data_IF_219199240351
#
_entry.id   IF_219199240351
#
_cell.length_a   1.000
_cell.length_b   1.000
_cell.length_c   1.000
_cell.angle_alpha   90.00
_cell.angle_beta   90.00
_cell.angle_gamma   90.00
#
_symmetry.space_group_name_H-M   'P 1'
#
loop_
_entity.id
_entity.type
_entity.pdbx_description
1 polymer ?
#
# COMPACT_ATOMS: atom_id res chain seq x y z
N UNK A 1 21.63 4.66 64.86
CA UNK A 1 21.85 3.59 63.43
C UNK A 1 22.18 4.88 62.24
N UNK A 2 23.50 5.46 61.51
CA UNK A 2 23.80 6.67 61.35
C UNK A 2 23.63 6.42 60.04
N UNK A 3 22.58 6.79 58.88
CA UNK A 3 22.61 6.98 57.80
C UNK A 3 23.52 8.41 57.58
N UNK A 4 24.75 7.39 56.68
CA UNK A 4 25.72 8.18 55.67
C UNK A 4 25.26 9.07 54.61
N UNK A 5 24.76 9.78 54.72
CA UNK A 5 24.31 10.71 53.48
C UNK A 5 25.60 11.03 52.59
N UNK A 6 25.69 10.37 50.98
CA UNK A 6 26.00 10.47 50.21
C UNK A 6 26.28 12.32 49.80
N UNK A 7 26.93 13.19 49.82
CA UNK A 7 26.67 14.27 49.15
C UNK A 7 26.97 14.14 47.77
N UNK A 8 26.45 14.38 46.54
CA UNK A 8 26.62 14.26 44.79
C UNK A 8 26.90 15.89 45.01
N UNK A 9 28.45 16.09 44.53
CA UNK A 9 28.52 17.24 44.32
C UNK A 9 27.80 17.31 42.61
N UNK A 10 26.86 18.71 42.74
CA UNK A 10 26.73 18.71 41.30
C UNK A 10 27.45 20.35 40.56
N UNK A 11 28.47 19.14 39.67
CA UNK A 11 29.37 19.78 39.02
C UNK A 11 28.41 20.07 37.36
N UNK A 12 27.69 21.63 37.75
CA UNK A 12 26.55 22.20 36.68
C UNK A 12 27.22 22.30 35.16
N UNK A 13 28.85 21.88 34.59
CA UNK A 13 29.02 22.04 33.94
C UNK A 13 29.09 20.96 32.57
N UNK A 14 28.77 20.72 31.81
CA UNK A 14 29.01 19.57 30.84
C UNK A 14 30.08 19.86 30.83
N UNK A 15 31.24 18.21 30.34
CA UNK A 15 32.54 18.01 30.32
C UNK A 15 32.83 19.10 29.28
N UNK A 16 33.72 19.63 29.42
CA UNK A 16 34.46 20.71 28.76
C UNK A 16 35.29 19.46 27.14
N UNK A 17 34.48 19.85 26.31
CA UNK A 17 34.89 19.15 25.27
C UNK A 17 35.83 20.05 24.02
N UNK A 18 36.97 19.51 24.74
CA UNK A 18 38.67 20.02 24.17
C UNK A 18 38.11 20.04 22.55
N UNK A 19 38.30 20.87 22.09
CA UNK A 19 38.33 20.96 20.58
C UNK A 19 39.22 19.73 19.78
N UNK A 20 39.22 18.54 20.07
CA UNK A 20 40.26 17.89 19.49
C UNK A 20 39.70 16.80 18.34
N UNK A 21 40.55 16.69 17.39
CA UNK A 21 40.79 16.35 15.73
C UNK A 21 39.34 17.24 14.83
N UNK A 22 39.42 17.33 13.99
CA UNK A 22 38.77 17.55 12.67
C UNK A 22 37.85 16.08 12.81
N UNK A 23 36.31 16.61 12.21
CA UNK A 23 35.53 15.35 12.24
C UNK A 23 36.18 14.67 11.09
N UNK A 24 36.21 13.21 11.54
CA UNK A 24 37.02 12.13 10.61
C UNK A 24 36.49 12.21 9.46
N UNK A 25 37.24 12.25 7.92
CA UNK A 25 36.69 12.23 6.89
C UNK A 25 35.61 11.02 6.29
N UNK A 26 34.65 11.51 6.47
CA UNK A 26 33.44 10.92 5.78
C UNK A 26 33.70 10.87 4.78
N UNK A 27 34.04 9.05 4.03
CA UNK A 27 33.82 8.93 2.27
C UNK A 27 32.71 8.07 2.65
N UNK A 28 32.20 8.09 1.13
CA UNK A 28 31.04 7.63 0.84
C UNK A 28 31.09 5.52 0.97
N UNK A 29 32.66 5.41 0.60
CA UNK A 29 33.05 3.93 0.88
C UNK A 29 33.76 3.51 2.08
N UNK A 30 33.67 2.22 2.43
CA UNK A 30 34.01 1.93 3.46
C UNK A 30 35.90 2.05 3.59
N UNK A 31 36.01 2.25 4.92
CA UNK A 31 37.69 2.31 4.78
C UNK A 31 38.12 1.21 4.92
N UNK A 32 39.33 0.74 4.88
CA UNK A 32 39.89 -0.73 4.95
C UNK A 32 39.51 -1.11 6.75
N UNK A 33 38.94 -1.81 6.69
CA UNK A 33 38.26 -2.78 8.01
C UNK A 33 37.11 -1.97 8.23
N UNK A 34 36.69 -0.86 7.81
CA UNK A 34 35.08 -0.64 7.90
C UNK A 34 33.99 -1.78 7.18
N UNK A 35 33.28 -1.98 7.69
CA UNK A 35 31.93 -2.83 6.67
C UNK A 35 30.70 -2.04 6.72
N UNK A 36 30.19 -1.67 5.69
CA UNK A 36 28.56 -1.37 5.46
C UNK A 36 28.11 -1.69 5.75
N UNK A 37 27.56 -1.58 7.36
CA UNK A 37 26.36 -2.19 7.68
C UNK A 37 25.12 -2.57 7.08
N UNK A 38 24.80 -1.54 5.41
CA UNK A 38 23.80 -1.74 4.93
C UNK A 38 24.19 -1.61 3.79
N UNK A 39 23.91 -1.21 2.78
CA UNK A 39 23.54 -0.86 1.32
C UNK A 39 22.17 -0.61 1.29
N UNK A 40 21.42 -0.19 0.32
CA UNK A 40 20.15 -0.02 0.02
C UNK A 40 20.15 0.16 -1.22
N UNK A 41 20.99 -0.68 -2.02
CA UNK A 41 21.46 -0.73 -3.38
C UNK A 41 20.07 -0.45 -4.23
N UNK A 42 19.20 0.72 -4.86
CA UNK A 42 18.48 0.95 -5.99
C UNK A 42 18.84 -0.04 -6.83
N UNK A 43 17.59 -1.34 -6.90
CA UNK A 43 17.63 -2.03 -8.11
C UNK A 43 17.28 -1.41 -9.56
N UNK A 44 18.29 -1.77 -10.39
CA UNK A 44 18.10 -0.20 -11.76
C UNK A 44 16.90 -1.07 -12.04
N UNK A 45 15.53 -1.26 -11.84
CA UNK A 45 14.65 -1.10 -12.17
C UNK A 45 14.29 -0.30 -13.72
N UNK A 46 14.70 -1.07 -15.04
CA UNK A 46 15.10 -0.17 -15.89
C UNK A 46 13.51 0.72 -16.42
N UNK A 47 14.14 1.76 -16.05
CA UNK A 47 13.66 3.30 -16.26
C UNK A 47 12.62 2.70 -17.53
N UNK A 48 11.63 3.33 -17.72
CA UNK A 48 10.78 3.22 -19.22
C UNK A 48 11.08 3.74 -20.08
N UNK A 49 11.23 3.48 -21.35
CA UNK A 49 12.16 4.11 -22.26
C UNK A 49 11.36 4.64 -23.58
N UNK A 50 10.23 4.01 -23.67
CA UNK A 50 9.02 4.12 -24.37
C UNK A 50 8.26 5.07 -24.30
N UNK A 51 7.70 5.43 -25.49
CA UNK A 51 6.36 6.51 -25.17
C UNK A 51 5.23 6.30 -25.64
N UNK A 52 4.28 6.89 -24.94
CA UNK A 52 2.43 7.35 -25.16
C UNK A 52 2.51 8.11 -26.02
N UNK A 53 2.14 7.98 -27.19
CA UNK A 53 1.06 8.63 -28.25
C UNK A 53 -0.24 8.85 -28.75
N UNK A 54 -0.85 9.71 -28.74
CA UNK A 54 -2.42 10.30 -29.00
C UNK A 54 -2.20 11.26 -29.60
N UNK A 55 -2.83 11.28 -30.98
CA UNK A 55 -3.44 11.66 -31.74
C UNK A 55 -4.61 11.95 -31.55
N UNK A 56 -5.24 13.27 -32.24
CA UNK A 56 -6.73 14.15 -32.08
C UNK A 56 -6.39 14.92 -33.25
N UNK A 57 -7.17 14.68 -34.55
CA UNK A 57 -7.04 15.46 -35.91
C UNK A 57 -5.62 16.31 -35.96
N UNK A 58 -5.45 17.36 -36.01
CA UNK A 58 -4.62 18.35 -36.10
C UNK A 58 -3.81 18.52 -34.93
N UNK A 59 -3.66 17.83 -34.00
CA UNK A 59 -2.78 17.96 -32.76
C UNK A 59 -2.36 16.43 -32.27
N UNK A 60 -0.87 16.18 -32.14
CA UNK A 60 -0.25 15.01 -31.84
C UNK A 60 0.45 15.40 -30.28
N UNK A 61 -0.08 14.17 -29.39
CA UNK A 61 0.79 14.55 -27.91
C UNK A 61 1.26 13.32 -27.74
N UNK A 62 3.21 13.61 -27.42
CA UNK A 62 3.75 12.18 -27.09
C UNK A 62 4.47 12.53 -25.36
N UNK A 63 4.10 11.54 -25.05
CA UNK A 63 4.69 11.67 -23.30
C UNK A 63 5.71 10.63 -23.41
N UNK A 64 6.90 10.84 -22.78
CA UNK A 64 7.95 9.85 -22.73
C UNK A 64 7.99 9.47 -21.43
N UNK A 65 9.12 8.31 -21.15
CA UNK A 65 9.24 7.74 -20.34
C UNK A 65 7.92 6.68 -19.99
N UNK A 66 7.67 6.00 -21.15
CA UNK A 66 6.56 5.15 -20.32
C UNK A 66 6.85 3.62 -20.96
N UNK A 67 6.19 2.66 -20.59
CA UNK A 67 6.37 1.40 -20.67
C UNK A 67 5.77 1.05 -22.00
N UNK A 68 6.56 0.17 -22.96
CA UNK A 68 6.01 -0.02 -24.30
C UNK A 68 4.66 -0.55 -23.75
N UNK A 69 3.96 0.10 -25.43
CA UNK A 69 2.62 -0.58 -25.99
C UNK A 69 1.56 0.01 -24.36
N UNK A 70 1.91 0.65 -23.72
CA UNK A 70 0.74 1.53 -22.75
C UNK A 70 -0.41 2.41 -23.40
N UNK A 71 -1.15 1.68 -22.63
CA UNK A 71 -2.39 2.71 -23.68
C UNK A 71 -3.21 3.64 -22.41
N UNK A 72 -2.31 3.93 -21.59
CA UNK A 72 -2.38 4.95 -20.12
C UNK A 72 -1.37 4.75 -19.82
N UNK A 73 -1.21 6.67 -19.34
CA UNK A 73 0.34 7.18 -19.21
C UNK A 73 0.32 6.82 -17.47
N UNK A 74 1.39 6.28 -17.03
CA UNK A 74 2.04 6.02 -15.84
C UNK A 74 2.94 6.92 -15.15
N UNK A 75 2.89 7.81 -14.28
CA UNK A 75 3.49 8.49 -12.88
C UNK A 75 3.53 7.99 -11.76
N UNK A 76 4.81 7.87 -10.94
CA UNK A 76 5.01 7.66 -9.67
C UNK A 76 4.97 9.09 -8.51
N UNK A 77 5.67 8.97 -7.73
CA UNK A 77 5.31 10.45 -6.92
C UNK A 77 6.41 11.34 -7.63
N UNK A 78 6.53 12.36 -7.52
CA UNK A 78 6.78 13.60 -8.08
C UNK A 78 7.49 13.39 -9.53
N UNK A 79 6.64 12.24 -10.51
CA UNK A 79 6.86 12.02 -11.47
C UNK A 79 6.76 13.22 -12.31
N UNK A 80 7.61 13.36 -13.44
CA UNK A 80 7.84 14.44 -14.53
C UNK A 80 6.82 13.95 -15.80
N UNK A 81 5.63 14.86 -16.15
CA UNK A 81 5.59 14.61 -17.55
C UNK A 81 6.01 15.33 -18.44
N UNK A 82 6.92 14.49 -19.27
CA UNK A 82 7.57 14.95 -19.98
C UNK A 82 7.02 14.82 -21.41
N UNK A 83 7.52 15.23 -22.68
CA UNK A 83 7.15 15.14 -23.94
C UNK A 83 6.92 16.17 -24.97
N UNK A 84 6.33 16.16 -26.09
CA UNK A 84 6.01 17.09 -27.24
C UNK A 84 4.29 17.37 -27.53
N UNK A 85 4.37 18.27 -27.96
CA UNK A 85 2.80 18.70 -28.65
C UNK A 85 3.30 18.89 -29.99
N UNK A 86 2.84 18.19 -31.51
CA UNK A 86 2.89 18.58 -32.11
C UNK A 86 1.63 18.98 -33.40
N UNK A 87 1.78 19.90 -33.84
CA UNK A 87 0.67 20.71 -34.55
C UNK A 87 0.88 20.82 -35.84
N UNK A 88 -0.16 20.12 -36.90
CA UNK A 88 0.36 20.45 -38.32
C UNK A 88 -0.02 21.84 -38.78
N UNK A 89 -1.00 22.81 -38.31
CA UNK A 89 -1.33 24.22 -38.55
C UNK A 89 -0.72 25.42 -37.91
N UNK A 90 0.51 25.20 -37.46
CA UNK A 90 1.46 26.04 -36.45
C UNK A 90 0.86 27.45 -37.15
N UNK A 91 0.75 28.12 -38.46
CA UNK A 91 0.31 29.57 -38.85
C UNK A 91 -0.78 30.28 -37.78
N UNK A 92 -1.89 29.21 -37.57
CA UNK A 92 -3.35 29.43 -36.74
C UNK A 92 -2.99 29.57 -35.45
N UNK A 93 -1.83 29.44 -34.72
CA UNK A 93 -2.02 28.59 -33.06
C UNK A 93 -1.83 30.37 -32.91
N UNK A 94 -2.65 30.41 -31.63
CA UNK A 94 -2.70 31.33 -30.75
C UNK A 94 -1.64 31.55 -29.57
N UNK A 95 -2.34 30.26 -29.22
CA UNK A 95 -1.38 29.77 -27.67
C UNK A 95 -1.40 28.31 -27.44
N UNK A 96 -0.64 27.81 -26.44
CA UNK A 96 -1.17 26.28 -25.86
C UNK A 96 -0.81 26.37 -24.68
N UNK A 97 -1.42 25.86 -24.12
CA UNK A 97 -1.84 25.67 -22.26
C UNK A 97 -1.79 24.23 -22.46
N UNK A 98 -1.19 23.50 -21.10
CA UNK A 98 -1.42 22.67 -20.32
C UNK A 98 -1.65 22.93 -18.77
N UNK A 99 -2.60 22.42 -18.51
CA UNK A 99 -3.19 21.61 -17.45
C UNK A 99 -3.39 20.27 -16.47
N UNK A 100 -2.78 20.20 -15.84
CA UNK A 100 -2.15 18.61 -14.56
C UNK A 100 -3.91 19.34 -13.48
N UNK A 101 -4.88 18.28 -13.78
CA UNK A 101 -5.82 18.03 -12.67
C UNK A 101 -6.05 17.01 -12.29
N UNK A 102 -5.93 17.08 -10.76
CA UNK A 102 -6.07 16.14 -9.72
C UNK A 102 -7.50 16.01 -9.04
N UNK A 103 -7.93 14.57 -8.93
CA UNK A 103 -9.49 14.93 -8.13
C UNK A 103 -9.55 13.62 -7.32
N UNK A 104 -10.01 13.96 -5.98
CA UNK A 104 -11.03 12.78 -5.19
C UNK A 104 -12.38 13.38 -4.97
N UNK A 105 -13.41 12.40 -5.21
CA UNK A 105 -14.43 12.19 -5.11
C UNK A 105 -14.68 10.68 -4.42
N UNK A 106 -15.21 11.16 -3.13
CA UNK A 106 -16.30 9.98 -2.38
C UNK A 106 -17.42 10.76 -2.25
N UNK A 107 -18.41 9.29 -2.01
CA UNK A 107 -20.06 9.51 -1.79
C UNK A 107 -20.08 8.24 -0.79
N UNK A 108 -21.13 8.48 0.00
CA UNK A 108 -21.99 7.78 1.11
C UNK A 108 -23.18 8.28 0.94
N UNK A 109 -23.78 7.63 1.79
CA UNK A 109 -25.08 7.87 1.90
C UNK A 109 -25.64 9.18 2.70
N UNK A 110 -24.67 9.80 3.25
CA UNK A 110 -24.80 10.66 4.16
C UNK A 110 -24.31 12.36 2.88
N UNK A 111 -23.79 12.16 2.00
CA UNK A 111 -23.38 12.83 0.83
C UNK A 111 -22.21 12.15 0.11
N UNK A 112 -21.98 13.45 -0.57
CA UNK A 112 -20.72 13.25 -1.60
C UNK A 112 -19.88 15.05 -1.23
N UNK A 113 -18.38 14.63 -1.70
CA UNK A 113 -17.48 15.66 -1.35
C UNK A 113 -16.42 15.38 -2.84
N UNK A 114 -16.23 15.99 -3.29
CA UNK A 114 -14.83 16.55 -4.42
C UNK A 114 -13.58 17.13 -3.41
N UNK A 115 -12.80 16.85 -4.02
CA UNK A 115 -11.57 17.44 -3.37
C UNK A 115 -10.66 17.57 -4.74
N UNK A 116 -10.06 18.98 -5.38
CA UNK A 116 -9.16 18.54 -5.83
C UNK A 116 -8.03 18.69 -5.40
N UNK A 117 -7.25 17.57 -5.69
CA UNK A 117 -5.77 16.90 -5.39
C UNK A 117 -4.81 17.61 -5.97
N UNK A 118 -4.66 17.87 -7.37
CA UNK A 118 -4.03 18.75 -8.31
C UNK A 118 -4.42 19.99 -8.95
N UNK A 119 -3.55 20.90 -9.25
CA UNK A 119 -3.73 22.01 -10.03
C UNK A 119 -2.78 22.51 -10.80
N UNK A 120 -1.96 22.32 -11.41
CA UNK A 120 -0.92 22.89 -12.30
C UNK A 120 -1.14 22.84 -13.33
N UNK A 121 -0.63 24.24 -14.03
CA UNK A 121 -1.14 24.49 -15.41
C UNK A 121 0.61 25.68 -16.13
N UNK A 122 0.41 25.49 -17.07
CA UNK A 122 1.36 26.13 -17.85
C UNK A 122 1.23 26.54 -19.07
N UNK A 123 1.50 27.98 -19.36
CA UNK A 123 1.39 28.20 -21.10
C UNK A 123 2.69 27.53 -21.80
N UNK A 124 3.09 26.51 -22.53
CA UNK A 124 3.83 26.19 -23.25
C UNK A 124 4.13 27.25 -24.14
N UNK A 125 3.54 27.87 -25.42
CA UNK A 125 3.22 28.86 -25.92
C UNK A 125 2.39 29.60 -25.98
N UNK A 126 2.69 30.74 -26.08
CA UNK A 126 1.59 32.11 -26.95
C UNK A 126 2.35 33.25 -27.81
N UNK A 127 1.53 33.66 -28.81
CA UNK A 127 1.67 34.39 -29.97
C UNK A 127 2.21 35.78 -29.32
N UNK A 128 1.74 36.28 -28.52
CA UNK A 128 2.16 37.49 -27.66
C UNK A 128 3.33 37.54 -27.41
N UNK A 129 4.17 36.56 -26.79
CA UNK A 129 5.05 36.25 -26.38
C UNK A 129 6.19 35.82 -26.64
N UNK A 130 5.89 35.74 -27.60
CA UNK A 130 6.84 34.49 -28.85
C UNK A 130 7.47 35.59 -30.33
N UNK A 131 8.77 35.72 -30.46
CA UNK A 131 9.26 36.33 -31.17
C UNK A 131 8.78 35.79 -32.96
N UNK A 132 9.10 34.62 -32.95
CA UNK A 132 8.38 33.89 -34.29
C UNK A 132 7.33 33.13 -33.78
N UNK A 133 6.98 32.63 -35.10
CA UNK A 133 5.42 31.78 -35.06
C UNK A 133 5.93 30.34 -34.57
N UNK A 134 4.57 29.63 -34.29
CA UNK A 134 4.24 28.44 -33.29
C UNK A 134 5.54 27.44 -34.03
N UNK A 135 6.46 27.37 -32.99
CA UNK A 135 6.67 26.01 -33.37
C UNK A 135 6.19 24.24 -33.78
N UNK A 136 6.79 23.66 -34.86
CA UNK A 136 5.70 22.67 -34.94
C UNK A 136 5.85 21.62 -33.78
N UNK A 137 6.69 21.79 -33.16
CA UNK A 137 7.07 20.85 -31.59
C UNK A 137 7.04 21.70 -30.33
N UNK A 138 6.14 21.47 -29.70
CA UNK A 138 5.80 21.94 -28.35
C UNK A 138 6.75 21.51 -27.06
N UNK A 139 7.95 21.48 -26.83
CA UNK A 139 8.19 21.03 -25.28
C UNK A 139 6.92 20.56 -24.10
N UNK A 140 6.82 19.50 -23.55
CA UNK A 140 5.87 19.76 -22.51
C UNK A 140 7.04 19.62 -21.30
N UNK A 141 6.36 20.07 -20.44
CA UNK A 141 7.21 19.61 -18.72
C UNK A 141 6.06 20.25 -18.13
N UNK A 142 5.80 19.13 -16.96
CA UNK A 142 5.11 19.05 -15.44
C UNK A 142 5.30 18.02 -15.09
N UNK A 143 5.02 18.24 -13.30
CA UNK A 143 5.00 17.28 -12.86
C UNK A 143 4.48 17.10 -11.48
N UNK A 144 3.44 15.86 -11.07
CA UNK A 144 3.06 16.05 -10.31
C UNK A 144 3.71 16.58 -8.74
N UNK A 145 2.38 17.06 -8.06
CA UNK A 145 3.47 17.54 -6.38
C UNK A 145 3.18 16.33 -5.71
N UNK A 146 4.16 16.73 -4.74
CA UNK A 146 4.26 15.59 -3.66
C UNK A 146 2.51 15.29 -2.80
N UNK A 147 1.82 16.82 -2.25
CA UNK A 147 0.98 16.66 -1.80
C UNK A 147 0.28 17.47 -2.15
N UNK A 148 -0.83 18.49 -1.04
CA UNK A 148 -2.29 19.05 -1.15
C UNK A 148 -2.54 19.39 -0.19
N UNK A 149 -3.15 20.60 -0.22
CA UNK A 149 -3.56 20.99 1.11
C UNK A 149 -5.41 21.16 0.85
N UNK A 150 -6.12 20.08 2.27
CA UNK A 150 -7.63 20.08 2.31
C UNK A 150 -7.79 20.67 3.83
N UNK A 151 -9.11 21.33 4.47
CA UNK A 151 -9.27 21.73 5.75
C UNK A 151 -7.81 22.24 6.46
N UNK A 152 -7.11 22.78 5.33
CA UNK A 152 -5.57 23.63 6.45
C UNK A 152 -4.78 22.51 6.69
N UNK A 153 -4.90 21.31 6.41
CA UNK A 153 -3.96 20.22 6.46
C UNK A 153 -3.39 19.27 5.47
N UNK A 154 -2.11 19.30 5.58
CA UNK A 154 -1.46 18.49 4.13
C UNK A 154 -1.59 17.02 3.88
N UNK A 155 -1.83 16.57 2.57
CA UNK A 155 -2.14 15.77 2.56
C UNK A 155 -1.55 14.91 1.15
N UNK A 156 -0.93 13.50 1.20
CA UNK A 156 -0.09 13.07 0.42
C UNK A 156 -0.63 13.45 -0.52
N UNK A 157 -0.71 12.76 -2.09
CA UNK A 157 -1.69 12.84 -3.38
C UNK A 157 -2.08 10.95 -3.24
N UNK A 158 -3.51 11.16 -2.77
CA UNK A 158 -3.53 9.32 -3.48
C UNK A 158 -3.38 9.02 -4.98
N UNK A 159 -3.11 7.42 -4.81
CA UNK A 159 -2.68 6.79 -5.91
C UNK A 159 -4.64 6.74 -6.72
N UNK A 160 -4.20 6.77 -7.92
CA UNK A 160 -5.24 6.90 -9.06
C UNK A 160 -6.19 4.97 -8.43
N UNK A 161 -7.48 5.41 -8.16
CA UNK A 161 -8.17 4.27 -7.24
C UNK A 161 -9.70 4.77 -7.55
N UNK A 162 -10.24 3.33 -7.86
CA UNK A 162 -11.53 3.43 -8.06
C UNK A 162 -12.21 2.17 -6.61
N UNK A 163 -13.40 2.40 -6.64
CA UNK A 163 -14.04 1.81 -5.62
C UNK A 163 -15.38 2.17 -5.65
N UNK A 164 -16.40 0.98 -6.38
CA UNK A 164 -17.97 1.65 -6.50
C UNK A 164 -18.33 0.24 -6.54
N UNK A 165 -18.10 -0.71 -5.20
CA UNK A 165 -18.97 -1.56 -4.77
C UNK A 165 -20.63 -1.52 -4.91
N UNK A 166 -21.33 -2.71 -5.78
CA UNK A 166 -22.68 -2.53 -5.48
C UNK A 166 -23.35 -2.88 -3.80
N UNK A 167 -24.37 -2.16 -3.45
CA UNK A 167 -25.21 -2.50 -2.61
C UNK A 167 -25.31 -1.40 -1.72
N UNK A 168 -26.13 -1.48 -0.42
CA UNK A 168 -25.92 -0.82 0.50
C UNK A 168 -25.18 -0.67 1.80
N UNK A 169 -24.66 0.07 2.72
CA UNK A 169 -24.67 1.46 1.99
C UNK A 169 -23.88 1.64 0.67
N UNK A 170 -24.82 2.75 -0.06
CA UNK A 170 -23.57 3.15 -1.32
C UNK A 170 -21.99 3.52 -0.59
N UNK A 171 -21.26 3.58 -1.19
CA UNK A 171 -19.90 4.22 -0.79
C UNK A 171 -19.15 4.28 -2.47
N UNK A 172 -18.95 5.21 -3.00
CA UNK A 172 -18.32 5.41 -4.07
C UNK A 172 -16.53 6.34 -3.85
N UNK A 173 -15.52 5.65 -4.03
CA UNK A 173 -14.44 6.30 -3.95
C UNK A 173 -13.76 6.48 -5.54
N UNK A 174 -13.26 7.28 -5.67
CA UNK A 174 -12.73 7.84 -7.05
C UNK A 174 -11.08 8.95 -6.82
N UNK A 175 -10.39 8.27 -7.21
CA UNK A 175 -9.27 9.43 -7.52
C UNK A 175 -8.50 9.28 -8.49
N UNK A 176 -9.16 10.28 -9.11
CA UNK A 176 -8.12 10.56 -11.11
C UNK A 176 -7.35 12.16 -11.30
N UNK A 177 -6.74 11.54 -12.17
CA UNK A 177 -5.15 12.86 -12.66
C UNK A 177 -5.86 12.44 -14.34
N UNK A 178 -6.06 13.18 -14.77
CA UNK A 178 -5.80 14.11 -16.20
C UNK A 178 -5.09 15.39 -16.60
N UNK A 179 -4.54 15.19 -17.82
CA UNK A 179 -3.31 16.35 -18.44
C UNK A 179 -4.74 16.88 -19.54
N UNK A 180 -4.57 18.29 -19.71
CA UNK A 180 -5.22 18.90 -20.27
C UNK A 180 -5.04 19.95 -20.92
N UNK A 181 -4.70 19.03 -22.81
CA UNK A 181 -4.16 20.45 -23.66
C UNK A 181 -4.36 20.99 -24.69
N UNK A 182 -4.43 22.45 -24.30
CA UNK A 182 -5.42 23.46 -24.80
C UNK A 182 -5.06 23.94 -26.16
N UNK A 183 -4.92 23.85 -27.23
CA UNK A 183 -4.71 24.85 -28.19
C UNK A 183 -5.79 25.79 -28.68
N UNK A 184 -5.14 26.92 -28.85
CA UNK A 184 -5.89 28.20 -29.16
C UNK A 184 -6.13 28.60 -30.67
N UNK A 185 -6.46 28.67 -31.39
CA UNK A 185 -6.22 29.17 -32.84
C UNK A 185 -6.81 30.27 -33.03
N UNK A 186 -6.17 31.28 -34.04
CA UNK A 186 -6.93 32.71 -34.58
C UNK A 186 -7.41 32.08 -35.61
N UNK A 187 -8.88 32.66 -35.71
CA UNK A 187 -9.83 33.05 -36.88
C UNK A 187 -9.99 34.45 -37.89
N UNK A 188 -8.90 33.64 -39.04
CA UNK A 188 -9.74 34.80 -40.05
C UNK A 188 -10.18 35.94 -40.45
N UNK A 189 -11.62 35.74 -39.45
CA UNK A 189 -12.69 36.61 -39.89
C UNK A 189 -13.78 36.95 -38.34
N UNK A 190 -12.78 36.62 -37.65
CA UNK A 190 -13.95 37.02 -36.27
C UNK A 190 -12.59 36.74 -35.26
N UNK A 191 -12.04 38.43 -35.03
CA UNK A 191 -10.61 38.18 -34.00
C UNK A 191 -11.26 37.87 -32.66
N UNK A 192 -12.28 38.36 -32.22
CA UNK A 192 -12.60 38.52 -30.51
C UNK A 192 -13.01 36.96 -29.97
N UNK A 193 -12.98 35.60 -30.78
CA UNK A 193 -13.64 34.48 -29.91
C UNK A 193 -12.87 33.29 -30.65
N UNK A 194 -11.52 33.01 -30.04
CA UNK A 194 -10.35 31.95 -30.72
C UNK A 194 -11.39 30.60 -31.06
N UNK A 195 -11.21 29.84 -31.85
CA UNK A 195 -11.15 28.30 -32.22
C UNK A 195 -10.57 27.79 -30.79
N UNK A 196 -10.78 27.30 -29.90
CA UNK A 196 -10.08 25.69 -29.14
C UNK A 196 -10.38 24.67 -28.91
N UNK A 197 -9.00 24.21 -29.05
CA UNK A 197 -9.49 22.73 -29.25
C UNK A 197 -8.91 21.73 -27.67
N UNK A 198 -9.47 20.99 -27.33
CA UNK A 198 -8.84 20.52 -25.71
C UNK A 198 -8.71 18.84 -25.88
N UNK A 199 -7.73 18.65 -25.48
CA UNK A 199 -7.28 17.19 -25.32
C UNK A 199 -7.48 16.40 -24.43
N UNK A 200 -8.14 15.86 -24.05
CA UNK A 200 -8.00 15.15 -22.33
C UNK A 200 -7.14 13.94 -22.74
N UNK A 201 -6.10 13.80 -21.58
CA UNK A 201 -5.24 12.31 -21.06
C UNK A 201 -5.68 11.90 -20.03
N UNK A 202 -5.99 10.67 -19.91
CA UNK A 202 -6.26 10.12 -18.36
C UNK A 202 -4.91 10.06 -17.56
N UNK A 203 -4.36 9.90 -16.55
CA UNK A 203 -3.11 9.61 -16.44
C UNK A 203 -3.75 8.83 -14.82
N UNK A 204 -2.27 7.63 -15.09
CA UNK A 204 -2.66 7.00 -13.76
C UNK A 204 -1.56 7.01 -13.11
N UNK A 205 -1.43 7.67 -11.77
CA UNK A 205 -0.76 7.94 -10.42
C UNK A 205 -0.75 6.75 -9.61
N UNK A 206 0.33 5.89 -9.86
CA UNK A 206 0.97 5.02 -8.80
C UNK A 206 2.09 4.74 -8.36
N UNK A 207 2.10 5.91 -6.98
CA UNK A 207 3.43 5.87 -6.35
C UNK A 207 3.42 4.52 -5.81
N UNK A 208 5.29 4.31 -6.19
CA UNK A 208 6.12 3.15 -5.85
C UNK A 208 5.99 3.14 -4.29
N UNK A 209 5.65 2.24 -3.31
CA UNK A 209 6.33 1.66 -2.09
C UNK A 209 6.81 0.66 -1.88
N UNK A 210 7.47 0.32 -1.05
CA UNK A 210 8.15 -1.27 -1.05
C UNK A 210 8.45 -1.53 0.50
N UNK A 211 8.12 -2.73 0.69
CA UNK A 211 8.67 -3.34 2.07
C UNK A 211 10.38 -2.24 2.60
N UNK A 212 10.56 -2.44 3.71
CA UNK A 212 12.33 -1.73 4.10
C UNK A 212 13.13 -3.14 4.44
N UNK A 213 12.37 -4.35 4.14
CA UNK A 213 13.27 -5.70 4.63
C UNK A 213 12.47 -6.83 3.62
N UNK A 214 13.21 -7.43 3.75
CA UNK A 214 12.82 -8.75 2.94
C UNK A 214 11.77 -9.61 3.46
N UNK A 215 10.85 -10.50 3.23
CA UNK A 215 10.40 -11.08 3.70
C UNK A 215 11.46 -12.56 3.94
N UNK A 216 11.29 -13.28 5.51
CA UNK A 216 12.15 -13.87 5.97
C UNK A 216 11.77 -15.35 5.50
N UNK A 217 11.90 -16.18 4.27
CA UNK A 217 11.59 -17.52 4.05
C UNK A 217 12.41 -18.97 4.47
N UNK A 218 12.17 -18.67 5.98
CA UNK A 218 12.55 -20.28 6.60
C UNK A 218 11.61 -20.57 7.03
N UNK A 219 11.51 -22.28 7.01
CA UNK A 219 10.59 -23.08 7.86
C UNK A 219 10.34 -22.59 8.83
N UNK A 220 8.86 -22.63 9.29
CA UNK A 220 8.65 -21.54 10.46
C UNK A 220 9.25 -22.11 11.55
N UNK A 221 9.53 -23.47 12.36
CA UNK A 221 9.77 -23.98 13.57
C UNK A 221 11.42 -23.48 13.14
N UNK A 222 12.18 -23.94 12.15
CA UNK A 222 13.44 -23.41 12.25
C UNK A 222 13.73 -21.74 12.35
N UNK A 223 13.00 -20.93 11.89
CA UNK A 223 12.61 -19.71 11.70
C UNK A 223 12.77 -18.95 13.52
N UNK A 224 11.06 -19.41 13.95
CA UNK A 224 10.74 -19.12 15.45
C UNK A 224 12.29 -19.62 16.27
N UNK A 225 12.96 -20.21 16.15
CA UNK A 225 13.93 -20.60 16.70
C UNK A 225 15.15 -19.95 16.49
N UNK A 226 15.61 -20.52 15.51
CA UNK A 226 16.88 -19.30 14.61
C UNK A 226 16.73 -17.79 15.23
N UNK A 227 15.30 -17.05 15.08
CA UNK A 227 14.94 -15.84 14.25
C UNK A 227 13.89 -15.16 15.04
N UNK A 228 13.60 -15.60 16.19
CA UNK A 228 12.22 -14.88 16.71
C UNK A 228 11.86 -14.16 17.08
N UNK A 229 12.90 -12.85 16.27
CA UNK A 229 12.57 -11.31 16.36
C UNK A 229 12.22 -10.96 14.97
N UNK A 230 11.93 -11.96 13.64
CA UNK A 230 11.74 -12.02 12.64
C UNK A 230 10.35 -12.39 12.53
N UNK A 231 9.65 -12.93 13.82
CA UNK A 231 8.24 -13.10 13.93
C UNK A 231 8.09 -12.43 14.95
N UNK A 232 5.89 -12.06 14.61
CA UNK A 232 5.00 -11.28 15.23
C UNK A 232 4.22 -12.78 15.66
N UNK A 233 3.61 -12.52 17.00
CA UNK A 233 2.87 -13.59 17.49
C UNK A 233 1.25 -12.47 17.92
N UNK A 234 0.12 -12.93 17.13
CA UNK A 234 -0.95 -12.58 18.08
C UNK A 234 -1.76 -13.57 18.19
N UNK A 235 -2.55 -13.36 19.63
CA UNK A 235 -3.24 -14.36 20.19
C UNK A 235 -4.36 -14.21 20.32
N UNK A 236 -5.25 -14.74 20.44
CA UNK A 236 -6.94 -14.48 20.50
C UNK A 236 -7.63 -15.62 20.97
N UNK A 237 -8.52 -15.56 22.12
CA UNK A 237 -8.93 -16.76 22.46
C UNK A 237 -10.37 -17.09 21.47
N UNK A 238 -10.69 -18.53 21.32
CA UNK A 238 -11.98 -18.77 20.62
C UNK A 238 -13.25 -18.67 21.77
N UNK A 239 -14.04 -18.10 21.46
CA UNK A 239 -15.28 -17.42 22.11
C UNK A 239 -16.33 -18.68 22.30
N UNK A 240 -17.24 -18.69 23.70
CA UNK A 240 -17.69 -19.93 23.77
C UNK A 240 -19.09 -19.21 23.93
N UNK A 241 -19.93 -20.22 23.56
CA UNK A 241 -21.24 -19.67 24.00
C UNK A 241 -21.77 -19.99 25.44
N UNK A 242 -22.95 -19.18 25.74
CA UNK A 242 -22.70 -18.65 27.56
C UNK A 242 -23.16 -19.83 28.18
N UNK A 243 -23.65 -21.11 27.86
CA UNK A 243 -24.16 -22.06 28.93
C UNK A 243 -22.97 -23.39 28.48
N UNK A 244 -22.04 -23.16 28.46
CA UNK A 244 -20.82 -23.86 28.77
C UNK A 244 -19.99 -23.53 29.53
N UNK A 245 -19.41 -24.08 30.24
CA UNK A 245 -17.75 -24.04 31.05
C UNK A 245 -16.73 -25.21 30.98
N UNK A 246 -15.75 -24.65 29.14
CA UNK A 246 -15.13 -25.82 28.96
C UNK A 246 -13.75 -24.97 29.13
N UNK A 247 -12.58 -25.70 29.23
CA UNK A 247 -11.37 -24.73 28.85
C UNK A 247 -11.30 -23.92 27.92
N UNK A 248 -10.73 -22.98 27.77
CA UNK A 248 -10.37 -21.99 27.00
C UNK A 248 -9.64 -22.66 25.67
N UNK A 249 -9.74 -21.72 24.41
CA UNK A 249 -8.86 -22.46 23.71
C UNK A 249 -8.08 -21.58 22.88
N UNK A 250 -7.19 -21.17 23.37
CA UNK A 250 -6.18 -20.13 22.69
C UNK A 250 -6.03 -20.52 21.11
N UNK A 251 -5.79 -19.02 20.23
CA UNK A 251 -5.10 -19.31 18.95
C UNK A 251 -4.53 -18.17 18.76
N UNK A 252 -3.16 -18.77 18.36
CA UNK A 252 -1.99 -18.34 18.31
C UNK A 252 -1.67 -18.21 16.51
N UNK A 253 -1.59 -16.99 16.00
CA UNK A 253 -0.88 -16.55 14.68
C UNK A 253 0.22 -15.93 14.17
N UNK A 254 1.42 -16.27 13.62
CA UNK A 254 2.60 -16.09 13.91
C UNK A 254 2.74 -15.54 12.38
N UNK A 255 3.61 -14.39 12.17
CA UNK A 255 3.57 -13.88 10.33
C UNK A 255 5.04 -12.90 10.69
N UNK A 256 5.73 -12.90 10.00
CA UNK A 256 6.74 -12.06 9.91
C UNK A 256 6.56 -10.37 10.98
N UNK A 257 7.70 -10.89 11.22
CA UNK A 257 7.69 -8.94 12.18
C UNK A 257 7.55 -7.81 11.90
N UNK A 258 7.48 -8.18 10.47
CA UNK A 258 7.48 -6.46 9.48
C UNK A 258 6.17 -6.93 9.05
N UNK A 259 4.96 -6.18 9.37
CA UNK A 259 3.60 -6.40 8.51
C UNK A 259 3.68 -5.01 7.36
N UNK A 260 4.74 -5.27 6.91
CA UNK A 260 4.78 -4.35 5.07
C UNK A 260 4.61 -5.90 3.94
N UNK A 261 3.70 -5.71 3.05
CA UNK A 261 3.97 -6.42 1.96
C UNK A 261 3.79 -5.84 0.86
N UNK A 262 4.98 -6.76 -0.33
CA UNK A 262 4.02 -5.94 -1.57
C UNK A 262 2.99 -6.47 -2.11
N UNK A 263 2.66 -6.17 -2.91
CA UNK A 263 0.94 -6.54 -3.39
C UNK A 263 1.56 -7.96 -4.28
N UNK A 264 2.06 -8.69 -4.64
CA UNK A 264 2.64 -9.93 -5.39
C UNK A 264 3.46 -11.00 -4.33
N UNK A 265 3.49 -10.43 -3.27
CA UNK A 265 4.23 -11.07 -2.24
C UNK A 265 3.34 -12.61 -1.48
N UNK A 266 3.79 -13.61 -1.20
CA UNK A 266 3.90 -14.74 -0.33
C UNK A 266 4.01 -14.24 1.09
N UNK A 267 3.04 -13.99 1.99
CA UNK A 267 3.09 -13.93 2.87
C UNK A 267 3.14 -15.34 4.10
N UNK A 268 3.90 -15.66 3.86
CA UNK A 268 4.42 -17.01 5.09
C UNK A 268 3.15 -16.75 6.89
N UNK A 269 2.41 -17.43 7.07
CA UNK A 269 1.62 -17.68 8.29
C UNK A 269 1.33 -19.16 8.70
N UNK A 270 1.80 -19.15 10.52
CA UNK A 270 1.43 -20.35 10.95
C UNK A 270 0.51 -19.93 11.78
N UNK A 271 -0.67 -20.57 11.84
CA UNK A 271 -1.81 -20.82 12.72
C UNK A 271 -1.75 -22.33 13.68
N UNK A 272 -1.77 -21.71 14.98
CA UNK A 272 -1.88 -22.57 16.20
C UNK A 272 -2.99 -22.47 16.97
N UNK A 273 -3.61 -23.68 17.35
CA UNK A 273 -4.94 -24.06 18.29
C UNK A 273 -4.28 -24.21 19.99
N UNK A 274 -4.53 -24.01 21.09
CA UNK A 274 -4.12 -24.84 22.07
C UNK A 274 -4.79 -24.81 22.93
N UNK A 275 -5.18 -25.76 24.17
CA UNK A 275 -5.87 -25.80 24.94
C UNK A 275 -6.62 -27.08 25.15
N UNK A 276 -6.90 -27.64 26.44
CA UNK A 276 -7.35 -28.82 26.59
C UNK A 276 -7.77 -29.77 25.73
N UNK A 277 -7.37 -30.78 25.70
CA UNK A 277 -7.97 -31.84 24.49
C UNK A 277 -9.30 -32.04 24.53
N UNK A 278 -10.22 -32.38 25.40
CA UNK A 278 -11.61 -32.46 25.69
C UNK A 278 -12.45 -30.78 25.23
N UNK A 279 -11.76 -29.60 25.22
CA UNK A 279 -12.37 -28.11 24.39
C UNK A 279 -11.99 -28.64 23.07
N UNK A 280 -11.04 -28.92 22.45
CA UNK A 280 -10.15 -29.02 20.61
C UNK A 280 -10.90 -29.74 19.98
N UNK A 281 -11.83 -31.15 20.95
CA UNK A 281 -12.56 -32.10 20.53
C UNK A 281 -13.54 -31.90 20.13
N UNK A 282 -14.37 -30.94 21.10
CA UNK A 282 -15.71 -29.88 20.93
C UNK A 282 -15.80 -28.91 19.62
N UNK A 283 -14.44 -28.22 19.90
CA UNK A 283 -14.38 -27.34 18.50
C UNK A 283 -14.39 -28.10 16.90
N UNK A 284 -13.96 -28.95 17.24
CA UNK A 284 -13.62 -29.89 15.96
C UNK A 284 -14.65 -30.89 15.75
N UNK A 285 -15.49 -31.37 16.25
CA UNK A 285 -16.47 -32.66 16.41
C UNK A 285 -17.49 -32.30 15.92
N UNK A 286 -17.87 -32.59 14.72
CA UNK A 286 -19.47 -32.68 14.12
C UNK A 286 -19.37 -33.89 14.15
N UNK A 287 -20.52 -34.52 15.31
CA UNK A 287 -21.39 -35.90 14.88
C UNK A 287 -21.95 -36.63 13.77
N UNK A 288 -21.93 -35.75 12.67
CA UNK A 288 -22.67 -36.11 11.13
C UNK A 288 -21.63 -35.71 10.78
N UNK A 289 -20.35 -35.69 10.65
CA UNK A 289 -19.59 -35.96 9.60
C UNK A 289 -18.26 -36.36 10.50
N UNK A 290 -17.69 -37.67 10.60
CA UNK A 290 -16.68 -38.34 10.77
C UNK A 290 -15.15 -38.22 10.31
N UNK A 291 -15.22 -37.17 9.71
CA UNK A 291 -14.10 -36.26 8.66
C UNK A 291 -13.99 -35.12 8.24
N UNK A 292 -12.74 -34.57 8.12
CA UNK A 292 -12.36 -33.67 7.51
C UNK A 292 -12.42 -32.35 8.41
N UNK A 293 -11.29 -32.15 9.27
CA UNK A 293 -11.17 -30.97 10.21
C UNK A 293 -11.23 -29.21 9.15
N UNK A 294 -11.92 -28.94 9.13
CA UNK A 294 -12.03 -27.87 8.11
C UNK A 294 -10.95 -27.10 8.73
N UNK A 295 -9.66 -26.71 7.64
CA UNK A 295 -8.76 -25.66 8.49
C UNK A 295 -9.45 -24.31 8.23
N UNK A 296 -8.19 -23.40 9.65
CA UNK A 296 -8.56 -21.86 9.41
C UNK A 296 -8.77 -20.86 8.06
N UNK A 297 -9.86 -20.65 7.81
CA UNK A 297 -9.79 -19.81 6.83
C UNK A 297 -8.90 -18.48 7.08
N UNK A 298 -8.14 -18.44 5.94
CA UNK A 298 -7.22 -17.16 5.73
C UNK A 298 -7.57 -16.51 4.58
N UNK A 299 -7.59 -15.27 4.52
CA UNK A 299 -7.84 -14.32 3.59
C UNK A 299 -7.37 -13.17 4.20
N UNK A 300 -7.20 -12.15 2.88
CA UNK A 300 -6.11 -11.05 3.09
C UNK A 300 -7.28 -9.88 2.81
N UNK A 301 -8.25 -9.54 3.47
CA UNK A 301 -9.41 -8.09 3.63
C UNK A 301 -8.84 -6.91 3.88
N UNK A 302 -9.35 -6.27 2.57
CA UNK A 302 -8.99 -4.85 2.55
C UNK A 302 -10.43 -3.82 2.52
N UNK A 303 -10.63 -2.88 3.84
CA UNK A 303 -11.16 -1.73 4.37
C UNK A 303 -11.22 -0.91 3.57
N UNK A 304 -12.31 -0.17 3.29
CA UNK A 304 -12.43 1.63 2.60
C UNK A 304 -12.66 2.20 3.54
N UNK A 305 -12.65 3.18 4.20
CA UNK A 305 -13.41 3.87 4.94
C UNK A 305 -13.28 5.42 4.70
N UNK A 306 -14.46 5.91 4.82
CA UNK A 306 -14.86 7.49 4.08
C UNK A 306 -15.40 7.80 5.14
N UNK A 307 -15.01 9.29 5.62
CA UNK A 307 -14.99 10.27 6.72
C UNK A 307 -16.08 11.19 6.19
N UNK A 308 -17.04 11.57 6.20
CA UNK A 308 -17.96 13.09 5.44
C UNK A 308 -18.47 13.56 6.65
N UNK A 309 -18.11 14.89 6.72
CA UNK A 309 -19.21 15.72 8.24
C UNK A 309 -19.33 15.23 8.94
N UNK A 310 -18.67 14.65 10.03
CA UNK A 310 -18.10 13.23 11.42
C UNK A 310 -18.87 12.16 11.00
N UNK A 311 -20.00 11.99 9.82
CA UNK A 311 -20.39 10.28 9.54
C UNK A 311 -19.03 9.76 9.00
N UNK A 312 -18.98 8.52 10.10
CA UNK A 312 -17.94 7.29 9.24
C UNK A 312 -18.51 6.39 8.53
N UNK A 313 -17.95 6.01 7.20
CA UNK A 313 -19.09 4.41 6.42
C UNK A 313 -17.62 3.99 6.33
N UNK A 314 -17.55 2.34 6.59
CA UNK A 314 -16.34 1.61 6.20
C UNK A 314 -17.19 0.56 5.23
N UNK A 315 -16.62 -0.46 4.61
CA UNK A 315 -17.01 -1.40 3.76
C UNK A 315 -15.66 -2.57 3.73
N UNK A 316 -15.79 -3.45 4.08
CA UNK A 316 -14.76 -4.75 3.93
C UNK A 316 -14.73 -5.83 2.32
N UNK A 317 -13.66 -5.74 1.97
CA UNK A 317 -13.65 -7.19 0.69
C UNK A 317 -12.25 -7.70 0.88
N UNK A 318 -12.49 -8.92 0.29
CA UNK A 318 -11.46 -9.87 0.36
C UNK A 318 -10.61 -8.91 -1.49
N UNK A 319 -9.37 -9.25 -1.19
CA UNK A 319 -8.72 -8.89 -2.12
C UNK A 319 -7.07 -10.23 -2.26
N UNK A 320 -7.70 -10.79 -1.00
CA UNK A 320 -6.50 -12.41 -1.74
C UNK A 320 -7.11 -13.46 -0.46
N UNK A 321 -6.80 -14.47 -0.79
CA UNK A 321 -6.62 -16.06 -0.29
C UNK A 321 -5.73 -16.69 0.04
N UNK A 322 -5.83 -17.22 1.49
CA UNK A 322 -4.61 -17.92 2.22
C UNK A 322 -5.09 -19.80 1.36
N UNK A 323 -3.78 -19.68 1.79
CA UNK A 323 -3.72 -21.64 1.05
C UNK A 323 -2.84 -21.83 2.43
N UNK A 324 -3.39 -22.83 3.61
CA UNK A 324 -2.90 -23.60 4.64
C UNK A 324 -2.63 -24.87 4.54
N UNK A 325 -2.31 -25.62 5.18
CA UNK A 325 -1.93 -27.03 5.22
C UNK A 325 -2.03 -27.48 6.99
N UNK A 326 -2.36 -28.72 6.97
CA UNK A 326 -2.31 -28.80 8.49
C UNK A 326 -1.28 -29.20 8.80
N UNK A 327 -0.35 -29.24 9.72
CA UNK A 327 0.88 -29.97 10.09
C UNK A 327 0.56 -30.70 10.86
N UNK A 328 1.38 -32.55 10.55
CA UNK A 328 1.05 -33.79 11.22
C UNK A 328 1.66 -33.74 12.50
N UNK A 329 0.80 -34.01 13.76
CA UNK A 329 1.20 -33.92 15.13
C UNK A 329 2.32 -34.20 15.68
N UNK A 330 3.33 -34.19 15.85
CA UNK A 330 4.93 -35.14 16.25
C UNK A 330 4.54 -36.20 17.47
N UNK A 331 5.74 -37.25 17.44
CA UNK A 331 4.88 -38.35 17.92
C UNK A 331 5.04 -38.37 19.31
N UNK A 332 5.30 -37.32 19.97
CA UNK A 332 5.90 -37.14 21.21
C UNK A 332 4.53 -36.78 21.84
N UNK A 333 3.85 -36.69 21.31
CA UNK A 333 2.27 -36.30 21.88
C UNK A 333 1.40 -37.39 22.24
N UNK A 334 1.49 -39.05 21.88
CA UNK A 334 1.07 -39.75 21.89
C UNK A 334 1.07 -40.08 23.29
N UNK A 335 1.44 -39.88 24.28
CA UNK A 335 1.17 -39.96 25.90
C UNK A 335 0.03 -39.70 26.18
N UNK A 336 -0.84 -40.91 26.61
CA UNK A 336 -1.91 -40.98 27.38
C UNK A 336 -2.04 -40.29 28.78
N UNK A 337 -2.65 -39.30 28.62
CA UNK A 337 -2.92 -38.67 29.68
C UNK A 337 -4.38 -37.64 29.74
N UNK A 338 -5.49 -38.12 30.41
CA UNK A 338 -7.08 -37.63 30.19
C UNK A 338 -7.02 -36.14 30.73
N UNK A 339 -6.08 -35.40 30.92
CA UNK A 339 -5.77 -33.83 31.21
C UNK A 339 -4.90 -33.16 29.99
N UNK A 340 -4.30 -33.87 28.85
CA UNK A 340 -3.21 -33.53 28.36
C UNK A 340 -3.68 -32.49 27.71
N UNK A 341 -3.02 -31.12 27.67
CA UNK A 341 -3.02 -30.02 26.72
C UNK A 341 -2.47 -30.11 25.12
N UNK A 342 -3.27 -29.89 24.24
CA UNK A 342 -3.04 -30.63 23.47
C UNK A 342 -2.84 -29.03 21.78
N UNK A 343 -2.28 -29.37 20.86
CA UNK A 343 -1.95 -28.45 19.93
C UNK A 343 -2.27 -28.66 18.65
N UNK A 344 -2.91 -28.31 18.10
CA UNK A 344 -3.14 -28.09 16.41
C UNK A 344 -2.58 -27.05 15.51
N UNK A 345 -1.81 -27.38 14.85
CA UNK A 345 -0.99 -26.48 13.73
C UNK A 345 -1.12 -26.17 12.01
N UNK A 346 -1.30 -25.25 12.15
CA UNK A 346 -1.37 -24.95 10.34
C UNK A 346 0.18 -24.16 9.82
N UNK A 347 0.60 -24.64 8.94
CA UNK A 347 1.16 -23.76 8.01
C UNK A 347 0.74 -23.16 6.63
N UNK A 348 1.37 -22.07 6.08
CA UNK A 348 0.91 -21.65 5.00
C UNK A 348 1.29 -20.10 4.66
N UNK A 349 0.74 -19.92 3.42
CA UNK A 349 0.74 -18.53 2.62
C UNK A 349 -0.41 -17.73 2.36
N UNK A 350 -0.40 -16.52 2.40
CA UNK A 350 -1.46 -15.55 1.87
C UNK A 350 -1.04 -14.73 0.78
N UNK A 351 -1.40 -14.37 -0.07
CA UNK A 351 -1.34 -13.93 -1.42
C UNK A 351 -2.36 -12.34 -1.71
N UNK A 352 -2.21 -11.74 -2.23
CA UNK A 352 -3.00 -10.55 -2.87
C UNK A 352 -3.53 -11.11 -4.47
N UNK A 353 -4.51 -11.08 -4.50
CA UNK A 353 -4.84 -10.95 -6.13
C UNK A 353 -4.41 -9.69 -7.11
N UNK A 354 -3.04 -9.98 -7.15
CA UNK A 354 -2.16 -9.22 -7.94
C UNK A 354 -3.05 -8.49 -9.25
N UNK A 355 -3.10 -9.37 -10.22
CA UNK A 355 -4.43 -9.13 -11.33
C UNK A 355 -5.65 -8.17 -10.97
N UNK A 356 -6.05 -8.29 -10.02
CA UNK A 356 -7.45 -7.08 -9.92
C UNK A 356 -6.99 -6.46 -8.75
N UNK A 357 -6.12 -6.15 -8.10
CA UNK A 357 -5.94 -5.47 -6.62
C UNK A 357 -4.22 -4.83 -7.68
N UNK A 358 -4.24 -3.39 -8.01
CA UNK A 358 -3.14 -2.74 -8.13
C UNK A 358 -2.54 -1.73 -7.35
N UNK A 359 -3.19 -1.39 -6.23
CA UNK A 359 -2.63 -0.11 -5.56
C UNK A 359 -2.85 -1.07 -3.93
N UNK A 360 -1.85 -0.54 -3.04
CA UNK A 360 -1.85 -0.76 -1.78
C UNK A 360 -2.61 0.10 -0.87
N UNK A 361 -2.16 0.20 0.34
CA UNK A 361 -2.85 1.00 1.29
C UNK A 361 -2.88 2.26 1.19
N UNK A 362 -3.70 3.27 1.47
CA UNK A 362 -3.42 4.59 1.90
C UNK A 362 -4.22 5.38 2.49
N UNK A 363 -3.92 6.38 3.30
CA UNK A 363 -4.66 7.46 3.85
C UNK A 363 -4.47 9.08 3.20
N UNK A 364 -5.99 9.72 2.55
CA UNK A 364 -5.91 10.96 2.52
C UNK A 364 -7.12 11.67 3.13
N UNK A 365 -7.74 13.23 2.71
CA UNK A 365 -8.28 14.07 3.05
C UNK A 365 -10.20 12.60 2.96
N UNK A 366 -10.52 12.13 4.29
CA UNK A 366 -11.84 11.86 4.66
C UNK A 366 -11.83 10.36 4.01
N UNK A 367 -10.50 9.89 3.28
CA UNK A 367 -10.27 8.53 2.69
C UNK A 367 -9.47 7.95 2.90
N UNK A 368 -9.56 6.71 3.99
CA UNK A 368 -8.71 5.49 4.32
C UNK A 368 -8.97 3.80 3.48
N UNK A 369 -7.98 3.69 3.20
CA UNK A 369 -8.32 2.17 2.50
C UNK A 369 -6.93 1.79 3.66
N UNK A 370 -7.29 0.51 4.35
CA UNK A 370 -6.28 -0.21 4.79
C UNK A 370 -6.39 -1.93 4.74
N UNK A 371 -5.45 -1.99 4.99
CA UNK A 371 -5.18 -4.00 4.61
C UNK A 371 -5.21 -4.65 5.92
N UNK A 372 -5.98 -6.00 5.91
CA UNK A 372 -5.70 -6.76 7.22
C UNK A 372 -5.80 -8.47 6.93
N UNK A 373 -5.17 -8.77 7.53
CA UNK A 373 -5.10 -10.55 6.94
C UNK A 373 -6.10 -11.08 8.52
N UNK A 374 -7.19 -11.60 7.84
CA UNK A 374 -8.36 -12.13 8.38
C UNK A 374 -8.44 -13.93 8.85
N UNK A 375 -8.30 -14.34 9.81
CA UNK A 375 -7.87 -15.61 10.04
C UNK A 375 -9.29 -15.62 10.74
N UNK A 376 -10.33 -16.31 10.33
CA UNK A 376 -11.77 -17.41 10.61
C UNK A 376 -12.03 -18.74 11.00
N UNK A 377 -11.58 -19.47 12.03
CA UNK A 377 -12.15 -20.54 12.91
C UNK A 377 -13.97 -20.49 13.06
N UNK A 378 -14.20 -21.60 12.23
CA UNK A 378 -15.72 -21.78 11.71
C UNK A 378 -15.90 -23.06 12.67
N UNK A 379 -16.77 -22.38 14.27
CA UNK A 379 -17.00 -23.84 14.61
C UNK A 379 -18.78 -24.17 14.06
N UNK A 380 -18.55 -25.20 14.28
CA UNK A 380 -19.91 -26.67 13.75
C UNK A 380 -21.06 -26.14 14.70
N UNK A 381 -22.16 -25.69 13.61
CA UNK A 381 -23.26 -25.35 14.74
C UNK A 381 -23.56 -26.14 15.85
N UNK A 382 -23.52 -27.39 16.43
CA UNK A 382 -23.50 -27.84 17.33
C UNK A 382 -22.14 -27.60 18.66
N UNK A 383 -21.48 -27.03 17.95
CA UNK A 383 -20.26 -26.73 19.05
C UNK A 383 -20.53 -26.27 19.92
N UNK A 384 -19.96 -26.05 21.40
CA UNK A 384 -19.81 -25.04 21.83
C UNK A 384 -19.48 -23.59 21.93
N UNK A 385 -18.64 -23.72 20.90
CA UNK A 385 -17.65 -22.80 20.77
C UNK A 385 -18.61 -21.95 19.62
N UNK A 386 -17.98 -20.56 19.54
CA UNK A 386 -18.83 -19.16 18.35
C UNK A 386 -17.51 -19.74 17.18
N UNK A 387 -18.14 -19.28 15.82
CA UNK A 387 -16.97 -18.54 15.10
C UNK A 387 -16.59 -17.36 15.46
N UNK A 388 -14.67 -17.83 15.45
CA UNK A 388 -14.33 -16.55 15.68
C UNK A 388 -13.53 -16.05 14.80
N UNK A 389 -13.12 -15.08 14.92
CA UNK A 389 -12.48 -14.02 13.82
C UNK A 389 -11.28 -13.13 14.46
N UNK A 390 -10.34 -13.32 13.78
CA UNK A 390 -8.82 -12.78 14.57
C UNK A 390 -8.38 -11.31 12.78
N UNK A 391 -8.63 -10.25 13.06
CA UNK A 391 -8.09 -9.27 12.16
C UNK A 391 -6.69 -8.68 12.78
N UNK A 392 -5.58 -8.95 12.04
CA UNK A 392 -3.68 -8.57 12.04
C UNK A 392 -4.03 -7.33 10.99
N UNK A 393 -3.51 -6.29 11.41
CA UNK A 393 -3.51 -4.73 10.39
C UNK A 393 -2.52 -5.07 9.80
N UNK A 394 -2.17 -4.95 8.52
CA UNK A 394 -0.77 -5.12 7.58
C UNK A 394 -0.89 -4.17 6.24
N UNK A 395 0.15 -3.52 5.85
CA UNK A 395 0.10 -2.85 5.11
C UNK A 395 0.59 -3.42 3.74
N UNK A 396 0.06 -3.30 2.65
CA UNK A 396 0.16 -3.63 1.24
C UNK A 396 0.82 -2.51 0.41
N UNK A 397 2.12 -2.63 0.15
CA UNK A 397 2.75 -1.87 -0.94
C UNK A 397 2.92 -2.01 -2.07
N UNK A 398 3.00 -1.23 -3.34
CA UNK A 398 3.14 -1.48 -4.70
C UNK A 398 4.49 -2.67 -5.19
N UNK A 399 5.29 -2.75 -4.69
CA UNK A 399 6.36 -3.45 -5.56
C UNK A 399 6.97 -4.30 -4.31
N UNK A 400 7.23 -5.12 -4.52
CA UNK A 400 7.83 -6.49 -3.30
C UNK A 400 9.58 -5.92 -2.93
N UNK A 401 10.19 -6.34 -1.99
CA UNK A 401 11.26 -5.90 -1.65
C UNK A 401 12.04 -6.56 -2.71
N UNK A 402 13.36 -5.96 -2.88
CA UNK A 402 14.49 -6.70 -3.90
C UNK A 402 15.62 -6.41 -3.35
N UNK A 403 16.13 -7.70 -3.62
CA UNK A 403 17.84 -7.38 -3.15
C UNK A 403 18.56 -6.50 -3.99
N UNK A 404 19.50 -6.29 -3.48
CA UNK A 404 21.01 -5.56 -4.29
C UNK A 404 20.64 -6.50 -5.58
N UNK A 405 21.63 -6.15 -6.57
CA UNK A 405 22.22 -6.78 -7.35
C UNK A 405 23.60 -6.88 -6.85
N UNK A 406 24.27 -7.79 -6.81
CA UNK A 406 25.94 -7.75 -6.11
C UNK A 406 26.42 -7.34 -7.64
N UNK A 407 27.48 -6.53 -7.66
CA UNK A 407 28.42 -5.52 -8.38
C UNK A 407 29.52 -5.98 -7.50
#
# INVERSE_FOLDING_TARGET
MTLQQCSARNSDHPPAYDIVSPPPKYSPNPACGEERAQQAPRARVSRPTGSYILTRGSVTIVLNDQADDTTEPVYSRLGKITGAILIDSHDSVASIHVRLLGRLDYVTSDGGTSIQTVSREATLWSRCTAVSGCPGDVPLSLAFPSSYTHGGQDHPLPPSYVFSPHGIPMMLVTSTYNLYVTVSYTRRNMSFIPKTKIVRIPLRYQPRTRPGQPIFHVPLFCGIKSSPEEWQQAICEVKQKANFSLSPINMNVLLPSTPIFGICDRIPIHIQLSGALQSLRRLLSDPNSPANLEPPKVSLTRQVVVENGGSRTSRSFVIGEGKILSVPPTTSQLADADDSYDVLDWEGEVTVNCGATRTGGFTTAGVSVRDFIQITIRAPPNSPFLTTAKHIPVRIVTDSWQDAPNW
#
